data_IF_997707962807
#
_entry.id   IF_997707962807
#
_cell.length_a   1.000
_cell.length_b   1.000
_cell.length_c   1.000
_cell.angle_alpha   90.00
_cell.angle_beta   90.00
_cell.angle_gamma   90.00
#
_symmetry.space_group_name_H-M   'P 1'
#
loop_
_entity.id
_entity.type
_entity.pdbx_description
1 polymer ?
#
# COMPACT_ATOMS: atom_id res chain seq x y z
N UNK A 1 -21.66 -7.29 -13.17
CA UNK A 1 -20.68 -7.95 -12.77
C UNK A 1 -19.62 -7.41 -12.94
N UNK A 2 -19.26 -6.07 -11.71
CA UNK A 2 -18.33 -5.24 -11.50
C UNK A 2 -16.94 -5.90 -11.16
N UNK A 3 -16.16 -6.44 -11.82
CA UNK A 3 -14.36 -6.94 -11.33
C UNK A 3 -13.64 -5.99 -11.63
N UNK A 4 -14.04 -4.84 -11.56
CA UNK A 4 -12.95 -3.73 -11.86
C UNK A 4 -12.43 -2.75 -11.22
N UNK A 5 -13.08 -2.91 -9.75
CA UNK A 5 -13.13 -1.33 -8.74
C UNK A 5 -11.51 -2.32 -7.68
N UNK A 6 -11.11 -3.41 -7.55
CA UNK A 6 -9.61 -3.54 -7.17
C UNK A 6 -8.27 -3.33 -7.60
N UNK A 7 -8.42 -3.15 -8.68
CA UNK A 7 -6.97 -2.87 -9.34
C UNK A 7 -6.85 -1.22 -9.20
N UNK A 8 -7.62 -0.65 -8.98
CA UNK A 8 -7.53 0.82 -9.70
C UNK A 8 -7.01 1.83 -7.83
N UNK A 9 -7.40 0.97 -6.53
CA UNK A 9 -6.79 1.31 -5.80
C UNK A 9 -5.90 0.82 -5.14
N UNK A 10 -5.33 -0.31 -5.46
CA UNK A 10 -3.87 -0.91 -5.52
C UNK A 10 -2.59 -0.06 -5.97
N UNK A 11 -3.26 0.37 -7.18
CA UNK A 11 -2.47 0.74 -8.25
C UNK A 11 -2.45 2.54 -7.41
N UNK A 12 -3.23 2.78 -7.12
CA UNK A 12 -2.97 4.35 -6.22
C UNK A 12 -2.11 4.51 -5.17
N UNK A 13 -2.18 3.26 -4.00
CA UNK A 13 -1.61 3.31 -3.00
C UNK A 13 0.01 3.13 -3.44
N UNK A 14 0.32 2.33 -4.28
CA UNK A 14 1.70 1.97 -4.99
C UNK A 14 2.09 3.26 -5.29
N UNK A 15 1.43 4.07 -6.45
CA UNK A 15 2.03 5.42 -6.90
C UNK A 15 2.24 6.35 -5.85
N UNK A 16 1.44 6.12 -4.77
CA UNK A 16 1.66 7.55 -3.70
C UNK A 16 2.81 7.05 -2.46
N UNK A 17 2.88 5.82 -2.65
CA UNK A 17 4.22 4.96 -2.00
C UNK A 17 5.33 5.50 -2.67
N UNK A 18 5.34 5.16 -4.01
CA UNK A 18 6.25 5.72 -5.37
C UNK A 18 6.68 7.40 -4.86
N UNK A 19 5.64 8.19 -4.97
CA UNK A 19 5.36 10.00 -5.01
C UNK A 19 6.61 10.12 -3.66
N UNK A 20 6.02 9.52 -2.26
CA UNK A 20 6.57 9.70 -0.92
C UNK A 20 8.29 8.94 -1.23
N UNK A 21 8.54 7.93 -1.62
CA UNK A 21 9.79 7.87 -1.70
C UNK A 21 10.87 8.58 -2.49
N UNK A 22 10.41 8.70 -3.58
CA UNK A 22 11.17 10.00 -4.30
C UNK A 22 10.94 11.34 -3.80
N UNK A 23 9.84 11.66 -2.73
CA UNK A 23 9.72 13.30 -2.03
C UNK A 23 11.12 13.14 -0.71
N UNK A 24 11.27 11.93 -0.23
CA UNK A 24 12.21 11.48 0.85
C UNK A 24 13.62 10.71 0.28
N UNK A 25 13.92 11.41 -1.03
CA UNK A 25 15.17 10.80 -1.53
C UNK A 25 16.58 10.91 -0.78
N UNK A 26 16.52 12.02 -0.51
CA UNK A 26 17.92 13.17 0.80
C UNK A 26 17.76 12.21 2.19
N UNK A 27 16.90 11.55 2.31
CA UNK A 27 16.74 11.08 3.94
C UNK A 27 16.50 9.72 3.52
N UNK A 28 17.96 9.02 3.56
CA UNK A 28 18.22 7.27 3.71
C UNK A 28 17.14 6.70 4.51
N UNK A 29 17.15 7.34 5.71
CA UNK A 29 16.14 6.12 7.02
C UNK A 29 14.19 6.49 6.51
N UNK A 30 14.27 7.49 6.25
CA UNK A 30 12.66 7.45 5.82
C UNK A 30 12.43 6.90 3.97
N UNK A 31 13.56 6.93 3.06
CA UNK A 31 13.64 6.22 1.89
C UNK A 31 13.43 4.72 2.27
N UNK A 32 14.35 3.76 3.00
CA UNK A 32 14.42 2.77 3.40
C UNK A 32 13.10 2.44 4.05
N UNK A 33 12.80 2.86 4.84
CA UNK A 33 11.32 2.50 5.57
C UNK A 33 10.12 2.39 4.25
N UNK A 34 10.22 3.57 3.49
CA UNK A 34 8.83 3.83 2.35
C UNK A 34 9.09 2.47 1.26
N UNK A 35 10.34 2.11 0.91
CA UNK A 35 10.90 0.86 0.25
C UNK A 35 10.89 0.03 0.93
N UNK A 36 10.30 -0.40 2.23
CA UNK A 36 10.19 -1.80 2.35
C UNK A 36 8.43 -2.05 2.84
N UNK A 37 8.05 -0.80 2.88
CA UNK A 37 6.09 -0.48 2.74
C UNK A 37 6.21 -0.79 1.70
N UNK A 38 6.73 -0.28 0.47
CA UNK A 38 6.12 -0.79 -0.88
C UNK A 38 6.87 -2.16 -1.16
N UNK A 39 8.19 -2.75 -0.52
CA UNK A 39 8.08 -4.87 -0.89
C UNK A 39 6.90 -5.45 -0.24
N UNK A 40 6.84 -5.14 0.97
CA UNK A 40 5.81 -5.59 2.02
C UNK A 40 4.31 -5.65 1.03
N UNK A 41 3.54 -4.67 0.66
CA UNK A 41 2.42 -4.18 -0.12
C UNK A 41 2.38 -5.23 -1.38
N UNK A 42 3.41 -4.93 -2.22
CA UNK A 42 3.63 -5.91 -3.30
C UNK A 42 3.75 -7.25 -2.73
N UNK A 43 4.16 -8.10 -1.82
CA UNK A 43 4.56 -9.22 -1.05
C UNK A 43 3.06 -9.99 -0.06
N UNK A 44 2.37 -8.52 -0.40
CA UNK A 44 0.95 -8.83 0.51
C UNK A 44 0.36 -9.95 0.00
N UNK A 45 1.22 -11.51 0.43
CA UNK A 45 0.10 -12.31 0.67
C UNK A 45 -1.04 -12.57 1.65
N UNK A 46 -2.54 -12.72 1.84
CA UNK A 46 -2.74 -12.44 2.90
C UNK A 46 -3.33 -14.07 2.52
N UNK A 47 -2.73 -14.95 3.61
CA UNK A 47 -3.69 -16.51 3.74
C UNK A 47 -4.05 -16.72 5.44
N UNK A 48 -5.68 -17.18 5.55
CA UNK A 48 -5.63 -17.28 6.80
C UNK A 48 -7.24 -18.19 7.09
N UNK A 49 -7.67 -18.98 7.77
CA UNK A 49 -8.64 -19.77 8.05
C UNK A 49 -9.87 -18.63 8.10
N UNK A 50 -9.77 -17.57 8.42
CA UNK A 50 -10.71 -16.20 9.11
C UNK A 50 -10.61 -15.46 7.83
N UNK A 51 -11.53 -14.79 7.29
CA UNK A 51 -11.72 -13.84 6.68
C UNK A 51 -11.38 -13.57 5.33
N UNK A 52 -12.03 -13.41 4.22
CA UNK A 52 -11.59 -13.42 2.69
C UNK A 52 -10.00 -12.05 2.56
N UNK A 53 -9.54 -13.08 2.17
CA UNK A 53 -8.16 -12.44 1.81
C UNK A 53 -7.82 -10.69 1.03
N UNK A 54 -9.06 -11.15 0.13
CA UNK A 54 -9.13 -9.73 -0.49
C UNK A 54 -10.09 -8.64 -0.01
N UNK A 55 -10.82 -8.68 1.21
CA UNK A 55 -11.32 -7.52 2.35
C UNK A 55 -10.70 -7.40 2.56
N UNK A 56 -9.27 -8.39 3.54
CA UNK A 56 -8.35 -7.69 4.27
C UNK A 56 -7.54 -6.70 3.28
N UNK A 57 -7.14 -6.79 2.40
CA UNK A 57 -6.37 -5.93 1.91
C UNK A 57 -7.39 -4.65 1.44
N UNK A 58 -8.58 -4.56 1.08
CA UNK A 58 -9.47 -3.46 0.81
C UNK A 58 -9.55 -2.79 1.83
N UNK A 59 -9.27 -3.53 2.89
CA UNK A 59 -9.82 -2.55 4.46
C UNK A 59 -8.62 -1.51 4.94
N UNK A 60 -7.14 -2.63 4.44
CA UNK A 60 -5.82 -2.01 5.00
C UNK A 60 -5.47 -0.86 4.03
N UNK A 61 -5.95 -0.86 2.48
CA UNK A 61 -5.44 0.47 1.52
C UNK A 61 -6.24 1.67 2.37
N UNK A 62 -7.59 1.83 2.14
CA UNK A 62 -7.68 3.27 3.03
C UNK A 62 -6.85 3.97 4.12
N UNK A 63 -6.63 2.56 5.08
CA UNK A 63 -5.71 3.25 6.31
C UNK A 63 -4.13 3.33 5.85
N UNK A 64 -4.26 3.05 5.11
CA UNK A 64 -2.46 3.44 4.26
C UNK A 64 -2.44 4.81 4.07
N UNK A 65 -3.53 5.00 2.79
CA UNK A 65 -3.78 6.46 2.20
C UNK A 65 -3.82 7.28 3.69
N UNK A 66 -4.77 7.31 4.80
CA UNK A 66 -4.72 8.02 6.19
C UNK A 66 -3.27 8.11 6.59
N UNK A 67 -2.75 7.15 6.65
CA UNK A 67 -1.36 6.94 7.23
C UNK A 67 -0.47 8.37 6.81
N UNK A 68 -0.43 7.86 5.17
CA UNK A 68 0.33 8.38 4.48
C UNK A 68 -0.13 10.16 3.92
N UNK A 69 -1.62 10.44 4.03
CA UNK A 69 -1.38 11.74 4.35
C UNK A 69 -1.13 12.83 5.78
N UNK A 70 -0.87 12.16 6.69
CA UNK A 70 -0.01 12.83 7.66
C UNK A 70 1.87 13.03 7.34
N UNK A 71 1.60 12.32 6.73
CA UNK A 71 3.56 12.76 5.86
C UNK A 71 3.88 14.01 5.05
#
# INVERSE_FOLDING_TARGET
MNFSHSNNQDEEVLKRLEELENKFDKDDEKKGVIKKLIDNFKALEVSGPETDPKKIKKDLIPVILELLSWL
#
